data_IF_338874382844
#
_entry.id   IF_338874382844
#
_cell.length_a   1.000
_cell.length_b   1.000
_cell.length_c   1.000
_cell.angle_alpha   90.00
_cell.angle_beta   90.00
_cell.angle_gamma   90.00
#
_symmetry.space_group_name_H-M   'P 1'
#
loop_
_entity.id
_entity.type
_entity.pdbx_description
1 polymer ?
#
# COMPACT_ATOMS: atom_id res chain seq x y z
N UNK A 1 -7.73 -10.53 -7.10
CA UNK A 1 -6.99 -10.03 -6.00
C UNK A 1 -7.44 -8.93 -4.87
N UNK A 2 -7.20 -9.31 -3.90
CA UNK A 2 -7.82 -8.28 -3.00
C UNK A 2 -7.56 -6.98 -2.84
N UNK A 3 -8.33 -5.65 -2.94
CA UNK A 3 -7.63 -4.30 -2.96
C UNK A 3 -8.22 -3.31 -1.57
N UNK A 4 -7.53 -2.70 -0.82
CA UNK A 4 -7.77 -2.45 0.33
C UNK A 4 -6.98 -0.77 0.23
N UNK A 5 -8.05 0.01 0.69
CA UNK A 5 -7.89 1.79 0.80
C UNK A 5 -7.72 2.32 2.05
N UNK A 6 -6.56 2.56 2.70
CA UNK A 6 -6.26 3.15 3.97
C UNK A 6 -6.37 4.37 3.78
N UNK A 7 -7.38 5.52 4.22
CA UNK A 7 -7.96 6.66 3.82
C UNK A 7 -8.32 7.46 4.74
N UNK A 8 -8.34 6.63 6.00
CA UNK A 8 -9.06 7.20 7.06
C UNK A 8 -8.51 6.84 8.69
N UNK A 9 -8.46 7.37 9.65
CA UNK A 9 -7.92 6.77 10.95
C UNK A 9 -8.96 5.55 11.38
N UNK A 10 -9.58 5.02 10.84
CA UNK A 10 -10.37 3.99 11.20
C UNK A 10 -10.04 2.80 11.29
N UNK A 11 -9.04 2.09 10.95
CA UNK A 11 -8.21 0.85 10.87
C UNK A 11 -7.45 0.57 11.94
N UNK A 12 -7.49 -0.92 11.94
CA UNK A 12 -6.60 -1.84 13.41
C UNK A 12 -5.34 -1.86 12.89
N UNK A 13 -4.33 -1.19 13.32
CA UNK A 13 -3.09 -1.26 13.48
C UNK A 13 -2.42 -2.99 13.31
N UNK A 14 -3.36 -3.78 14.11
CA UNK A 14 -3.06 -5.47 14.18
C UNK A 14 -2.87 -5.74 13.15
N UNK A 15 -4.50 -5.56 12.13
CA UNK A 15 -4.68 -5.90 10.81
C UNK A 15 -3.62 -5.48 9.49
N UNK A 16 -3.07 -4.45 9.70
CA UNK A 16 -1.99 -4.00 8.71
C UNK A 16 -0.54 -5.61 9.04
N UNK A 17 -0.74 -5.56 10.55
CA UNK A 17 0.86 -6.89 10.05
C UNK A 17 0.26 -7.82 9.17
N UNK A 18 -0.94 -8.53 9.62
CA UNK A 18 -1.67 -9.87 9.11
C UNK A 18 -1.73 -9.55 7.90
N UNK A 19 -2.40 -8.15 7.02
CA UNK A 19 -2.29 -8.13 5.84
C UNK A 19 -1.05 -7.89 4.88
N UNK A 20 0.13 -7.59 5.74
CA UNK A 20 1.23 -7.37 4.70
C UNK A 20 2.00 -9.10 5.13
N UNK A 21 1.62 -9.64 6.07
CA UNK A 21 2.11 -11.32 6.06
C UNK A 21 1.29 -12.10 4.85
N UNK A 22 0.58 -11.45 4.29
CA UNK A 22 0.17 -12.40 3.40
C UNK A 22 1.08 -12.91 1.92
N UNK A 23 0.72 -14.19 1.26
CA UNK A 23 1.90 -14.20 0.28
C UNK A 23 2.40 -13.21 -0.28
N UNK A 24 2.00 -12.26 -0.80
CA UNK A 24 2.03 -10.65 -2.35
C UNK A 24 1.38 -9.86 -1.26
N UNK A 25 1.90 -9.04 -1.35
CA UNK A 25 1.38 -7.05 -0.93
C UNK A 25 2.12 -6.34 -1.96
N UNK A 26 1.30 -5.80 -2.53
CA UNK A 26 1.44 -4.77 -3.05
C UNK A 26 1.16 -3.59 -2.35
N UNK A 27 2.17 -2.49 -2.18
CA UNK A 27 2.00 -1.48 -0.94
C UNK A 27 2.00 -0.13 -2.26
N UNK A 28 1.09 0.76 -2.31
CA UNK A 28 0.95 1.88 -2.69
C UNK A 28 0.87 3.45 -1.49
N UNK A 29 1.83 3.95 -0.94
CA UNK A 29 1.69 4.80 -0.44
C UNK A 29 1.52 6.57 -1.08
N UNK A 30 0.67 7.71 -1.01
CA UNK A 30 0.72 8.61 -1.71
C UNK A 30 0.23 9.48 -0.76
N UNK A 31 0.20 11.05 -1.22
CA UNK A 31 0.35 11.78 -0.18
C UNK A 31 -0.29 13.18 -1.06
N UNK A 32 -1.66 13.39 -0.46
CA UNK A 32 -2.76 14.68 -0.99
C UNK A 32 -1.78 16.07 -1.78
N UNK A 33 -0.92 16.11 -0.70
CA UNK A 33 0.01 17.69 -1.82
C UNK A 33 0.74 17.34 -2.20
N UNK A 34 0.69 16.06 -2.89
CA UNK A 34 2.71 15.84 -3.69
C UNK A 34 1.65 15.34 -5.38
N UNK A 35 2.73 16.12 -5.80
CA UNK A 35 2.15 16.58 -7.35
C UNK A 35 2.70 15.41 -8.01
N UNK A 36 4.20 14.58 -7.45
CA UNK A 36 4.25 13.08 -8.16
C UNK A 36 2.88 11.99 -7.93
N UNK A 37 2.56 11.89 -6.61
CA UNK A 37 1.59 11.48 -6.55
C UNK A 37 0.26 11.96 -7.30
N UNK A 38 -0.36 12.82 -7.88
CA UNK A 38 -1.19 13.47 -8.76
C UNK A 38 -1.21 12.82 -9.34
N UNK A 39 -0.03 13.29 -10.06
CA UNK A 39 0.44 12.75 -11.55
C UNK A 39 0.40 11.13 -11.68
N UNK A 40 0.69 10.34 -10.96
CA UNK A 40 0.79 8.47 -10.88
C UNK A 40 -0.60 8.08 -11.01
N UNK A 41 -1.79 9.00 -10.10
CA UNK A 41 -2.80 8.50 -9.90
C UNK A 41 -3.65 7.96 -10.99
N UNK A 42 -3.64 8.48 -12.18
CA UNK A 42 -4.56 7.74 -13.25
C UNK A 42 -4.01 6.24 -13.54
N UNK A 43 -2.64 6.19 -13.49
CA UNK A 43 -1.92 5.47 -13.86
C UNK A 43 -1.95 3.64 -12.70
N UNK A 44 -2.11 4.76 -11.64
CA UNK A 44 -2.33 3.25 -10.44
C UNK A 44 -3.89 3.05 -10.35
N UNK A 45 -4.66 4.11 -10.34
CA UNK A 45 -6.22 3.79 -11.05
C UNK A 45 -6.49 2.48 -11.60
N UNK A 46 -5.55 2.60 -12.84
CA UNK A 46 -6.07 1.64 -14.15
C UNK A 46 -5.28 0.59 -13.85
N UNK A 47 -4.41 0.23 -13.02
CA UNK A 47 -3.29 -1.09 -12.44
C UNK A 47 -4.64 -1.70 -11.48
N UNK A 48 -5.31 -0.80 -10.37
CA UNK A 48 -6.17 -1.42 -9.24
C UNK A 48 -7.40 -1.69 -10.23
N UNK A 49 -8.24 -1.19 -11.34
CA UNK A 49 -8.88 -2.05 -12.19
C UNK A 49 -8.56 -3.18 -12.65
N UNK A 50 -7.21 -3.66 -13.10
CA UNK A 50 -6.73 -4.84 -13.72
C UNK A 50 -6.83 -5.70 -12.91
N UNK A 51 -5.74 -5.11 -11.47
CA UNK A 51 -5.85 -6.59 -10.07
C UNK A 51 -7.19 -6.53 -10.06
N UNK A 52 -7.99 -6.07 -9.73
CA UNK A 52 -9.01 -6.04 -8.87
C UNK A 52 -10.07 -7.53 -9.53
N UNK A 53 -9.89 -7.54 -11.28
CA UNK A 53 -10.18 -8.47 -12.01
C UNK A 53 -9.61 -9.66 -12.06
N UNK A 54 -8.48 -9.58 -11.59
CA UNK A 54 -7.21 -11.03 -11.86
C UNK A 54 -7.54 -11.80 -10.64
N UNK A 55 -7.50 -12.85 -10.73
CA UNK A 55 -7.55 -14.18 -9.63
C UNK A 55 -6.29 -14.55 -9.39
N UNK A 56 -5.87 -13.84 -8.10
CA UNK A 56 -4.44 -13.94 -7.49
C UNK A 56 -4.92 -14.08 -5.74
N UNK A 57 -3.90 -14.74 -5.33
CA UNK A 57 -4.11 -14.35 -3.74
C UNK A 57 -3.25 -13.17 -3.24
N UNK A 58 -2.49 -12.15 -3.47
CA UNK A 58 -1.96 -11.55 -3.25
C UNK A 58 -3.37 -10.36 -2.98
N UNK A 59 -2.50 -8.95 -2.28
CA UNK A 59 -3.14 -8.03 -1.86
C UNK A 59 -2.55 -6.53 -2.96
N UNK A 60 -3.32 -5.73 -2.81
CA UNK A 60 -3.21 -4.56 -3.36
C UNK A 60 -3.50 -3.50 -1.87
N UNK A 61 -2.43 -2.69 -1.48
CA UNK A 61 -2.57 -2.36 0.05
C UNK A 61 -2.47 -0.81 -0.72
N UNK A 62 -3.73 0.55 -0.09
CA UNK A 62 -2.87 1.70 -0.31
C UNK A 62 -3.45 2.39 0.39
N UNK A 63 -2.55 3.22 0.62
CA UNK A 63 -2.37 4.04 1.96
C UNK A 63 -2.10 5.21 1.97
N UNK A 64 -3.00 6.21 2.77
CA UNK A 64 -2.78 7.65 2.53
C UNK A 64 -1.92 7.51 3.70
N UNK A 65 -0.94 8.78 3.31
CA UNK A 65 0.34 9.34 3.93
C UNK A 65 -0.05 9.71 5.44
N UNK A 66 -1.38 10.20 5.63
CA UNK A 66 -1.83 11.02 6.72
C UNK A 66 -2.01 9.42 7.97
N UNK A 67 -2.33 8.10 7.19
CA UNK A 67 -2.41 7.24 7.80
C UNK A 67 -1.10 6.87 8.46
N UNK A 68 -0.21 7.04 8.39
CA UNK A 68 1.33 6.51 8.53
C UNK A 68 1.37 6.54 9.72
N UNK A 69 1.20 7.80 10.57
CA UNK A 69 1.18 7.85 12.22
C UNK A 69 0.75 6.92 13.01
N UNK A 70 -0.58 5.85 12.22
CA UNK A 70 -1.13 4.78 12.85
C UNK A 70 -0.77 3.83 12.33
N UNK A 71 0.27 3.23 11.54
CA UNK A 71 0.76 2.10 11.14
C UNK A 71 2.21 1.87 11.95
N UNK A 72 2.08 0.57 12.73
CA UNK A 72 3.18 0.58 13.59
C UNK A 72 4.21 -1.01 13.33
N UNK A 73 4.62 -0.79 12.03
CA UNK A 73 5.54 -2.00 10.94
C UNK A 73 6.69 -1.15 10.64
N UNK A 74 7.77 -1.23 10.93
CA UNK A 74 9.02 -0.60 10.48
C UNK A 74 9.42 -1.23 9.30
N UNK A 75 9.41 -2.28 9.07
CA UNK A 75 9.35 -2.72 7.89
C UNK A 75 9.14 -1.75 6.57
N UNK A 76 7.83 -1.62 6.82
CA UNK A 76 7.16 -0.70 6.31
C UNK A 76 7.42 0.77 5.80
N UNK A 77 7.29 1.62 7.05
CA UNK A 77 7.85 3.35 7.72
C UNK A 77 9.05 3.28 7.32
N UNK A 78 9.81 2.39 7.70
CA UNK A 78 11.68 2.68 7.52
C UNK A 78 11.89 2.93 6.01
N UNK A 79 11.21 1.66 4.93
CA UNK A 79 11.60 2.23 3.40
C UNK A 79 11.18 2.96 2.76
N UNK A 80 10.08 4.30 2.87
CA UNK A 80 9.89 5.41 2.88
C UNK A 80 11.14 5.93 2.65
N UNK A 81 11.02 6.50 1.68
CA UNK A 81 12.25 7.65 1.23
C UNK A 81 11.61 8.74 0.48
N UNK A 82 9.90 8.62 -0.12
CA UNK A 82 9.57 9.73 -0.34
C UNK A 82 7.79 9.43 -1.11
N UNK A 83 7.64 10.50 -2.04
CA UNK A 83 6.63 9.85 -2.59
C UNK A 83 6.09 10.58 -3.58
N UNK A 84 5.54 9.53 -4.66
CA UNK A 84 4.94 8.31 -4.25
C UNK A 84 5.78 7.21 -3.51
N UNK A 85 4.98 6.16 -3.02
CA UNK A 85 6.12 5.12 -2.31
C UNK A 85 5.23 3.86 -2.68
N UNK A 86 6.12 2.85 -3.68
CA UNK A 86 5.33 2.06 -4.24
C UNK A 86 6.71 0.56 -3.93
N UNK A 87 5.99 -0.45 -3.03
CA UNK A 87 6.57 -1.32 -2.09
C UNK A 87 6.00 -3.18 -2.78
N UNK A 88 6.72 -3.82 -2.69
CA UNK A 88 6.53 -5.02 -2.99
C UNK A 88 6.82 -5.87 -1.70
N UNK A 89 5.83 -6.57 -0.54
CA UNK A 89 5.99 -7.42 0.47
C UNK A 89 5.69 -8.63 -0.24
N UNK A 90 6.38 -9.89 0.41
CA UNK A 90 6.23 -11.12 0.10
C UNK A 90 6.46 -11.99 1.93
N UNK A 91 5.07 -12.49 2.09
CA UNK A 91 5.37 -13.20 3.62
C UNK A 91 5.53 -12.16 5.13
N UNK A 92 5.53 -11.03 4.81
CA UNK A 92 5.55 -10.44 5.31
C UNK A 92 6.89 -9.18 5.39
N UNK A 93 7.89 -9.45 4.65
CA UNK A 93 9.47 -8.78 4.19
C UNK A 93 9.40 -8.28 2.86
N UNK A 94 9.64 -7.00 3.17
CA UNK A 94 10.19 -6.16 1.97
C UNK A 94 11.15 -6.59 0.76
N UNK A 95 10.68 -7.09 -0.35
CA UNK A 95 11.21 -7.94 -1.80
C UNK A 95 11.56 -6.50 -3.05
N UNK A 96 10.67 -5.63 -3.01
CA UNK A 96 11.37 -4.43 -3.90
C UNK A 96 10.22 -3.07 -3.41
N UNK A 97 11.10 -2.50 -3.93
CA UNK A 97 11.22 -0.88 -3.74
C UNK A 97 10.50 -0.28 -4.87
#
# INVERSE_FOLDING_TARGET
>A
MQIIELNNSSFDKEKIKQLLSKKICLVGIFSKLCIHCQNMKPQWEYLKKKLKKTKCNGLLLEIDSDQLNFIDYSSLTNSIKGFPAIMVFKNGKLKKE
#
